data_IF_915096290324
#
_entry.id   IF_915096290324
#
_cell.length_a   1.000
_cell.length_b   1.000
_cell.length_c   1.000
_cell.angle_alpha   90.00
_cell.angle_beta   90.00
_cell.angle_gamma   90.00
#
_symmetry.space_group_name_H-M   'P 1'
#
loop_
_entity.id
_entity.type
_entity.pdbx_description
1 polymer ?
#
# COMPACT_ATOMS: atom_id res chain seq x y z
N UNK A 1 28.66 -5.27 8.87
CA UNK A 1 29.18 -3.83 9.68
C UNK A 1 28.08 -3.07 9.95
N UNK A 2 28.39 -2.41 11.03
CA UNK A 2 27.43 -1.65 11.82
C UNK A 2 27.65 -0.28 11.33
N UNK A 3 26.21 0.84 10.82
CA UNK A 3 26.60 2.59 10.30
C UNK A 3 27.28 3.11 11.59
N UNK A 4 27.90 4.00 11.15
CA UNK A 4 28.10 5.22 12.06
C UNK A 4 27.44 6.42 12.04
N UNK A 5 26.93 7.22 13.12
CA UNK A 5 26.06 8.23 13.42
C UNK A 5 26.37 8.87 12.29
N UNK A 6 26.97 9.27 11.55
CA UNK A 6 27.40 10.23 10.62
C UNK A 6 26.64 9.47 8.67
N UNK A 7 26.75 8.37 8.94
CA UNK A 7 26.64 7.74 7.73
C UNK A 7 25.13 7.58 7.90
N UNK A 8 24.75 7.10 9.06
CA UNK A 8 22.63 7.05 9.27
C UNK A 8 22.24 8.87 8.77
N UNK A 9 22.71 9.19 9.56
CA UNK A 9 22.41 10.93 9.64
C UNK A 9 22.19 11.13 7.46
N UNK A 10 23.39 10.65 6.55
CA UNK A 10 23.22 10.67 5.55
C UNK A 10 21.62 10.32 4.96
N UNK A 11 21.65 9.12 5.65
CA UNK A 11 20.44 7.67 4.60
C UNK A 11 19.27 8.74 5.12
N UNK A 12 19.25 9.68 6.49
CA UNK A 12 17.91 10.04 6.98
C UNK A 12 17.60 11.19 5.76
N UNK A 13 18.64 12.16 5.65
CA UNK A 13 18.82 13.12 4.75
C UNK A 13 18.51 13.22 3.41
N UNK A 14 19.22 11.55 2.44
CA UNK A 14 18.88 11.15 1.66
C UNK A 14 17.33 10.72 1.11
N UNK A 15 16.94 9.80 2.25
CA UNK A 15 15.53 9.40 2.14
C UNK A 15 14.70 10.78 2.31
N UNK A 16 14.63 11.55 3.05
CA UNK A 16 14.02 12.67 3.01
C UNK A 16 14.19 14.07 1.46
N UNK A 17 15.29 13.82 1.37
CA UNK A 17 15.62 14.69 0.01
C UNK A 17 15.77 14.42 -1.36
N UNK A 18 15.90 13.16 -1.07
CA UNK A 18 16.65 12.33 -2.50
C UNK A 18 18.33 13.16 -3.24
N UNK A 19 18.38 14.00 -2.60
CA UNK A 19 19.73 14.68 -3.07
C UNK A 19 20.97 14.54 -2.44
N UNK A 20 21.73 13.60 -2.98
CA UNK A 20 22.76 12.87 -2.23
C UNK A 20 23.89 14.14 -1.79
N UNK A 21 24.15 14.29 -2.27
CA UNK A 21 25.39 16.10 -1.96
C UNK A 21 25.10 16.51 -0.86
N UNK A 22 23.72 16.84 -0.85
CA UNK A 22 23.01 17.75 0.21
C UNK A 22 23.51 17.12 1.50
N UNK A 23 22.75 16.27 1.19
CA UNK A 23 22.24 14.73 2.53
C UNK A 23 24.19 14.55 3.36
N UNK A 24 25.01 14.26 2.05
CA UNK A 24 26.42 14.33 2.36
C UNK A 24 26.80 15.44 3.61
N UNK A 25 26.64 16.92 2.74
CA UNK A 25 26.62 18.34 3.88
C UNK A 25 25.80 18.41 5.25
N UNK A 26 24.54 18.13 5.07
CA UNK A 26 23.69 17.80 5.91
C UNK A 26 24.47 17.27 7.18
N UNK A 27 25.01 15.88 7.01
CA UNK A 27 25.14 14.96 7.70
C UNK A 27 26.90 15.10 8.16
N UNK A 28 27.25 16.22 7.90
CA UNK A 28 28.52 16.65 8.31
C UNK A 28 29.68 16.04 7.61
N UNK A 29 29.91 15.97 6.24
CA UNK A 29 30.94 15.60 5.40
C UNK A 29 31.35 17.16 4.43
N UNK A 30 32.72 17.40 4.82
CA UNK A 30 32.99 18.17 4.04
C UNK A 30 32.42 18.71 2.94
N UNK A 31 32.27 19.99 2.44
CA UNK A 31 31.30 20.50 1.76
C UNK A 31 32.19 20.04 0.21
N UNK A 32 33.45 20.45 -0.12
CA UNK A 32 34.46 20.23 -1.11
C UNK A 32 34.37 19.18 -1.39
N UNK A 33 34.33 18.16 -0.78
CA UNK A 33 34.28 16.51 -1.23
C UNK A 33 32.75 15.86 -1.10
N UNK A 34 31.53 16.71 -0.56
CA UNK A 34 30.31 16.08 -0.55
C UNK A 34 29.98 15.05 -1.53
N UNK A 35 30.06 15.80 -2.66
CA UNK A 35 29.24 14.89 -3.89
C UNK A 35 30.35 13.64 -4.44
N UNK A 36 31.72 13.36 -4.06
CA UNK A 36 32.71 12.23 -3.70
C UNK A 36 32.39 11.74 -2.53
N UNK A 37 32.19 11.87 -1.52
CA UNK A 37 32.21 10.98 -0.80
C UNK A 37 30.21 10.50 -0.53
N UNK A 38 29.39 11.49 -1.34
CA UNK A 38 28.03 10.98 -1.59
C UNK A 38 27.71 9.70 -2.57
N UNK A 39 28.84 9.62 -3.78
CA UNK A 39 28.94 8.81 -4.39
C UNK A 39 29.25 6.99 -3.75
N UNK A 40 30.75 7.70 -2.91
CA UNK A 40 30.97 6.54 -2.30
C UNK A 40 30.30 6.14 -0.94
N UNK A 41 29.63 6.39 -0.21
CA UNK A 41 28.38 6.29 0.49
C UNK A 41 27.13 5.37 -0.08
N UNK A 42 26.99 5.86 -1.35
CA UNK A 42 25.67 4.93 -2.39
C UNK A 42 25.97 3.22 -2.45
N UNK A 43 27.31 3.98 -2.77
CA UNK A 43 27.93 2.35 -3.67
C UNK A 43 28.03 1.04 -2.46
N UNK A 44 28.20 1.82 -1.11
CA UNK A 44 28.13 1.08 0.25
C UNK A 44 27.36 0.05 0.55
N UNK A 45 27.29 -0.96 0.75
CA UNK A 45 26.12 -2.20 0.63
C UNK A 45 25.28 -2.02 1.61
N UNK A 46 25.88 -1.62 2.68
CA UNK A 46 25.31 -1.42 4.47
C UNK A 46 24.96 -0.12 4.22
N UNK A 47 24.94 0.85 3.76
CA UNK A 47 24.58 1.99 3.48
C UNK A 47 22.90 1.93 2.64
N UNK A 48 23.45 1.23 1.22
CA UNK A 48 21.99 0.71 0.63
C UNK A 48 20.95 -0.12 0.94
N UNK A 49 21.57 -0.91 1.82
CA UNK A 49 20.34 -1.68 3.07
C UNK A 49 19.77 -1.03 3.85
N UNK A 50 20.45 0.27 4.55
CA UNK A 50 19.67 1.06 5.38
C UNK A 50 19.33 1.96 4.92
N UNK A 51 19.24 3.03 3.77
CA UNK A 51 18.45 3.23 2.84
C UNK A 51 17.02 2.82 2.65
N UNK A 52 17.13 1.75 1.96
CA UNK A 52 16.01 0.72 1.40
C UNK A 52 15.30 0.12 2.83
N UNK A 53 15.78 0.23 3.65
CA UNK A 53 15.08 -0.36 5.65
C UNK A 53 14.32 0.79 5.86
N UNK A 54 14.82 2.05 5.53
CA UNK A 54 14.27 2.97 5.72
C UNK A 54 12.77 3.15 5.13
N UNK A 55 13.29 3.18 3.21
CA UNK A 55 12.14 3.62 2.75
C UNK A 55 10.67 2.99 3.16
N UNK A 56 11.15 1.25 3.13
CA UNK A 56 10.39 0.41 3.39
C UNK A 56 9.56 1.00 4.66
N UNK A 57 9.83 0.95 5.98
CA UNK A 57 9.64 1.58 6.69
C UNK A 57 8.50 2.64 6.49
N UNK A 58 8.92 3.56 6.16
CA UNK A 58 7.81 4.42 5.85
C UNK A 58 7.02 4.35 5.20
N UNK A 59 7.48 3.34 3.43
CA UNK A 59 6.07 3.13 2.91
C UNK A 59 4.86 2.29 3.62
N UNK A 60 5.62 1.27 4.35
CA UNK A 60 4.83 0.45 5.85
C UNK A 60 3.76 0.83 6.43
N UNK A 61 4.11 2.18 6.85
CA UNK A 61 3.70 3.18 7.83
C UNK A 61 2.46 3.97 7.14
N UNK A 62 2.67 3.93 5.70
CA UNK A 62 2.19 4.81 4.98
C UNK A 62 0.70 4.83 4.24
N UNK A 63 1.39 3.47 3.38
CA UNK A 63 0.42 2.76 3.03
C UNK A 63 -0.18 1.49 3.04
N UNK A 64 -1.45 0.74 3.23
CA UNK A 64 -1.59 -0.26 4.01
C UNK A 64 -1.08 -1.09 3.33
N UNK A 65 -0.79 -2.63 3.78
CA UNK A 65 -0.43 -3.82 2.73
C UNK A 65 -1.71 -4.28 2.41
N UNK A 66 -1.86 -5.49 1.09
CA UNK A 66 -2.62 -6.62 1.19
C UNK A 66 -3.16 -7.12 1.82
N UNK A 67 -1.91 -7.63 3.10
CA UNK A 67 -2.25 -8.41 4.40
C UNK A 67 -3.40 -7.89 5.38
N UNK A 68 -2.81 -6.02 5.46
CA UNK A 68 -3.98 -5.36 6.10
C UNK A 68 -4.99 -4.48 6.12
N UNK A 69 -5.29 -5.24 4.25
CA UNK A 69 -6.07 -4.43 3.99
C UNK A 69 -7.17 -5.81 4.25
N UNK A 70 -6.52 -7.18 4.04
CA UNK A 70 -7.36 -8.36 4.51
C UNK A 70 -7.83 -8.37 5.58
N UNK A 71 -6.99 -8.57 6.85
CA UNK A 71 -7.39 -7.95 8.05
C UNK A 71 -8.41 -7.22 9.03
N UNK A 72 -8.12 -5.93 7.95
CA UNK A 72 -9.51 -4.79 8.19
C UNK A 72 -10.59 -5.26 7.97
N UNK A 73 -10.70 -5.95 6.52
CA UNK A 73 -12.07 -6.22 6.00
C UNK A 73 -12.38 -7.16 6.92
N UNK A 74 -11.77 -8.33 7.05
CA UNK A 74 -12.15 -9.19 8.40
C UNK A 74 -12.39 -8.80 9.65
N UNK A 75 -11.94 -8.23 9.61
CA UNK A 75 -12.17 -7.01 11.69
C UNK A 75 -13.78 -6.64 11.13
N UNK A 76 -14.10 -6.15 10.51
CA UNK A 76 -15.38 -5.20 9.97
C UNK A 76 -16.46 -6.57 9.40
N UNK A 77 -15.81 -7.60 8.71
CA UNK A 77 -17.23 -8.20 8.29
C UNK A 77 -17.49 -9.08 9.92
N UNK A 78 -16.50 -9.42 10.87
CA UNK A 78 -17.17 -9.92 12.44
C UNK A 78 -17.45 -8.90 12.99
N UNK A 79 -17.37 -7.93 13.24
CA UNK A 79 -17.97 -6.86 13.92
C UNK A 79 -17.46 -6.19 15.29
N UNK A 80 -16.09 -6.51 14.76
CA UNK A 80 -15.11 -5.80 15.80
C UNK A 80 -14.37 -4.43 15.13
N UNK A 81 -14.88 -4.09 14.74
CA UNK A 81 -14.91 -2.40 14.12
C UNK A 81 -15.42 -1.68 14.09
N UNK A 82 -15.43 -0.29 15.05
CA UNK A 82 -16.24 0.83 15.51
C UNK A 82 -15.87 2.06 15.01
N UNK A 83 -17.17 2.28 15.20
CA UNK A 83 -17.11 4.19 14.40
C UNK A 83 -17.67 5.38 15.52
N UNK A 84 -17.31 6.26 15.37
CA UNK A 84 -17.87 7.37 15.79
C UNK A 84 -19.01 8.35 15.30
N UNK A 85 -20.21 8.45 15.64
CA UNK A 85 -21.25 8.56 14.95
C UNK A 85 -21.37 9.68 16.09
N UNK A 86 -22.41 10.63 15.23
CA UNK A 86 -23.45 11.97 15.75
C UNK A 86 -24.10 11.69 15.73
N UNK A 87 -25.17 11.79 17.20
CA UNK A 87 -26.75 11.64 17.53
C UNK A 87 -27.78 12.70 17.65
N UNK A 88 -28.68 12.69 17.37
CA UNK A 88 -29.20 13.93 17.62
C UNK A 88 -30.03 13.75 18.96
N UNK A 89 -30.17 14.36 20.12
CA UNK A 89 -31.14 13.84 21.10
C UNK A 89 -32.14 14.09 20.58
N UNK A 90 -33.25 13.29 21.13
CA UNK A 90 -34.91 13.27 21.00
C UNK A 90 -35.18 14.56 21.77
N UNK A 91 -35.57 14.92 21.10
CA UNK A 91 -36.31 16.58 21.86
C UNK A 91 -35.00 17.74 22.37
N UNK A 92 -33.69 17.83 22.06
CA UNK A 92 -32.63 18.58 22.53
C UNK A 92 -32.24 19.50 22.03
N UNK A 93 -31.65 20.25 21.44
CA UNK A 93 -30.87 21.18 20.50
C UNK A 93 -29.42 20.58 20.68
N UNK A 94 -28.67 19.42 21.50
CA UNK A 94 -27.96 18.87 21.40
C UNK A 94 -27.14 17.98 20.61
N UNK A 95 -26.13 17.64 20.01
CA UNK A 95 -25.78 16.57 19.52
C UNK A 95 -24.74 15.39 20.63
N UNK A 96 -24.53 14.39 20.70
CA UNK A 96 -23.70 13.86 21.10
C UNK A 96 -22.91 12.60 20.21
N UNK A 97 -21.99 12.35 20.36
CA UNK A 97 -20.60 11.54 20.09
C UNK A 97 -20.72 10.20 20.75
N UNK A 98 -21.13 8.79 20.02
CA UNK A 98 -21.29 7.76 20.40
C UNK A 98 -20.25 7.12 19.60
N UNK A 99 -19.49 6.17 19.90
CA UNK A 99 -18.97 4.89 19.63
C UNK A 99 -19.66 3.76 19.82
N UNK A 100 -20.11 3.16 18.56
CA UNK A 100 -20.96 1.75 18.15
C UNK A 100 -20.16 1.13 16.79
N UNK A 101 -20.37 -0.09 16.92
CA UNK A 101 -19.82 -1.03 15.53
C UNK A 101 -20.23 -0.78 14.54
N UNK A 102 -19.14 -0.56 13.16
CA UNK A 102 -20.00 -0.18 12.15
C UNK A 102 -21.37 -0.96 12.10
N UNK A 103 -21.84 -0.20 10.84
CA UNK A 103 -23.24 -0.57 10.49
C UNK A 103 -23.03 -1.80 9.45
N UNK A 104 -24.27 -2.71 10.14
CA UNK A 104 -24.62 -4.12 8.87
C UNK A 104 -23.85 -3.70 7.65
N UNK A 105 -25.10 -2.51 7.02
CA UNK A 105 -23.95 -2.13 5.55
C UNK A 105 -22.57 -2.19 4.52
N UNK A 106 -21.64 -1.99 5.91
CA UNK A 106 -20.14 -2.12 5.71
C UNK A 106 -20.08 -3.02 5.83
N UNK A 107 -20.44 -4.10 7.17
CA UNK A 107 -19.94 -5.56 7.36
C UNK A 107 -20.42 -6.18 6.22
N UNK A 108 -21.05 -6.58 5.06
CA UNK A 108 -21.85 -6.57 4.24
C UNK A 108 -21.26 -6.13 2.94
N UNK A 109 -20.24 -5.25 2.98
CA UNK A 109 -19.58 -4.60 1.87
C UNK A 109 -18.26 -5.50 2.07
N UNK A 110 -17.58 -5.54 3.25
CA UNK A 110 -16.53 -6.16 3.84
C UNK A 110 -16.83 -7.64 3.37
N UNK A 111 -17.79 -8.57 3.61
CA UNK A 111 -18.57 -9.50 3.02
C UNK A 111 -17.93 -9.68 1.47
N UNK A 112 -18.89 -8.63 1.05
CA UNK A 112 -18.75 -8.93 -1.19
C UNK A 112 -17.52 -8.56 -1.39
N UNK A 113 -16.28 -7.31 -1.08
CA UNK A 113 -14.82 -7.49 -1.00
C UNK A 113 -14.22 -8.52 -0.95
N UNK A 114 -14.19 -9.52 -0.22
CA UNK A 114 -13.65 -10.59 0.62
C UNK A 114 -14.15 -12.39 -1.02
N UNK A 115 -15.42 -11.52 -0.79
CA UNK A 115 -16.18 -12.81 -1.88
C UNK A 115 -15.86 -12.62 -3.46
N UNK A 116 -15.71 -11.62 -3.17
CA UNK A 116 -14.85 -11.44 -4.82
C UNK A 116 -13.32 -11.67 -4.92
N UNK A 117 -12.59 -11.48 -3.85
CA UNK A 117 -11.19 -12.07 -3.85
C UNK A 117 -11.08 -13.59 -3.65
N UNK A 118 -12.08 -14.14 -2.98
CA UNK A 118 -12.06 -15.58 -3.01
C UNK A 118 -12.88 -16.41 -4.26
N UNK A 119 -13.19 -15.66 -5.13
CA UNK A 119 -14.50 -15.72 -6.52
C UNK A 119 -15.80 -16.66 -6.22
N UNK A 120 -15.94 -16.19 -4.99
CA UNK A 120 -17.44 -17.28 -4.40
C UNK A 120 -18.64 -16.30 -5.37
N UNK A 121 -18.64 -15.48 -5.76
CA UNK A 121 -19.52 -14.71 -6.77
C UNK A 121 -19.29 -14.96 -8.42
N UNK A 122 -19.97 -15.42 -8.89
CA UNK A 122 -19.99 -15.60 -10.20
C UNK A 122 -21.56 -14.74 -11.15
N UNK A 123 -20.77 -13.37 -12.34
CA UNK A 123 -21.88 -12.76 -12.66
C UNK A 123 -22.19 -13.80 -13.80
N UNK A 124 -23.19 -13.86 -14.53
CA UNK A 124 -23.84 -14.19 -15.79
C UNK A 124 -23.90 -13.12 -16.47
N UNK A 125 -23.55 -13.35 -17.49
CA UNK A 125 -23.85 -12.45 -18.57
C UNK A 125 -24.45 -12.96 -20.03
N UNK A 126 -25.63 -12.91 -20.27
CA UNK A 126 -26.21 -13.10 -21.34
C UNK A 126 -25.55 -12.56 -22.23
N UNK A 127 -24.89 -13.07 -23.89
CA UNK A 127 -24.68 -12.74 -25.02
C UNK A 127 -25.54 -13.49 -25.83
N UNK A 128 -26.54 -12.07 -26.64
CA UNK A 128 -27.39 -12.92 -27.58
C UNK A 128 -26.85 -12.06 -28.81
N UNK A 129 -25.72 -13.02 -29.73
CA UNK A 129 -25.44 -12.77 -30.98
C UNK A 129 -24.99 -13.87 -31.66
N UNK A 130 -25.33 -13.71 -33.15
CA UNK A 130 -24.51 -14.92 -33.83
C UNK A 130 -23.42 -15.18 -33.77
N UNK A 131 -22.67 -16.03 -32.99
CA UNK A 131 -21.30 -16.33 -32.99
C UNK A 131 -20.58 -16.83 -34.53
N UNK A 132 -20.03 -16.21 -34.93
CA UNK A 132 -19.30 -17.12 -36.60
C UNK A 132 -19.07 -17.80 -36.24
N UNK A 133 -19.32 -19.56 -36.65
CA UNK A 133 -18.39 -20.87 -36.52
C UNK A 133 -17.75 -20.48 -37.33
N UNK A 134 -16.11 -20.18 -36.96
CA UNK A 134 -15.30 -20.04 -37.81
C UNK A 134 -14.85 -21.47 -38.32
N UNK A 135 -14.83 -22.04 -39.00
CA UNK A 135 -14.59 -23.99 -39.21
C UNK A 135 -13.06 -23.79 -40.08
N UNK A 136 -12.02 -24.10 -39.46
CA UNK A 136 -10.44 -24.30 -39.96
C UNK A 136 -11.00 -25.35 -40.43
N UNK A 137 -10.94 -25.09 -41.97
CA UNK A 137 -10.70 -26.80 -42.86
C UNK A 137 -9.05 -27.04 -43.18
N UNK A 138 -9.06 -28.33 -42.01
CA UNK A 138 -6.95 -28.56 -42.82
C UNK A 138 -7.28 -28.41 -43.91
N UNK A 139 -6.94 -27.59 -44.97
CA UNK A 139 -6.91 -28.00 -46.27
C UNK A 139 -5.05 -28.57 -46.47
N UNK A 140 -5.13 -29.79 -46.22
CA UNK A 140 -4.65 -30.99 -46.63
C UNK A 140 -5.06 -31.99 -46.96
N UNK A 141 -5.75 -32.17 -48.18
CA UNK A 141 -6.25 -33.58 -49.05
C UNK A 141 -5.29 -33.46 -50.16
N UNK A 142 -4.45 -34.08 -49.99
CA UNK A 142 -3.15 -34.52 -50.84
C UNK A 142 -3.09 -34.81 -52.66
N UNK A 143 -2.70 -34.27 -53.46
CA UNK A 143 -2.74 -34.29 -54.81
C UNK A 143 -3.57 -34.95 -55.84
#
# INVERSE_FOLDING_TARGET
MKLNARQKAFCEYYVASGNATESAIKAGYKEKYAGVNADKLLKNTNISKYIKRIMEEHTNNRIAKAEEILEFLTATLRGEVTEEVVVGGFGKSATEKIIKNVDLKDRLKAAELLGKRYRLFTDKVEVEGVVPVMIVGESELEE
#
